data_IF_676484682891
#
_entry.id   IF_676484682891
#
_cell.length_a   1.000
_cell.length_b   1.000
_cell.length_c   1.000
_cell.angle_alpha   90.00
_cell.angle_beta   90.00
_cell.angle_gamma   90.00
#
_symmetry.space_group_name_H-M   'P 1'
#
loop_
_entity.id
_entity.type
_entity.pdbx_description
1 polymer ?
#
# COMPACT_ATOMS: atom_id res chain seq x y z
N UNK A 1 2.74 -17.90 42.68
CA UNK A 1 2.75 -19.15 41.75
C UNK A 1 3.56 -18.66 40.70
N UNK A 2 4.65 -18.56 40.01
CA UNK A 2 4.86 -17.80 38.51
C UNK A 2 4.74 -18.93 37.75
N UNK A 3 3.74 -18.71 36.76
CA UNK A 3 3.24 -19.65 35.51
C UNK A 3 4.23 -19.58 34.38
N UNK A 4 5.01 -20.48 34.29
CA UNK A 4 5.92 -20.46 32.92
C UNK A 4 4.65 -20.98 31.89
N UNK A 5 4.74 -20.26 30.63
CA UNK A 5 3.88 -20.23 29.09
C UNK A 5 4.72 -21.19 28.60
N UNK A 6 4.79 -22.70 28.02
CA UNK A 6 5.71 -22.81 27.29
C UNK A 6 5.08 -22.92 26.00
N UNK A 7 6.11 -22.70 24.35
CA UNK A 7 5.45 -21.76 23.26
C UNK A 7 6.29 -23.15 22.61
N UNK A 8 5.74 -24.03 21.54
CA UNK A 8 6.26 -24.96 21.10
C UNK A 8 5.80 -24.65 19.26
N UNK A 9 6.76 -24.70 19.28
CA UNK A 9 7.49 -23.56 17.68
C UNK A 9 7.70 -24.97 17.03
N UNK A 10 6.77 -25.30 15.95
CA UNK A 10 7.02 -26.08 14.68
C UNK A 10 7.24 -25.60 13.40
N UNK A 11 8.98 -25.45 13.19
CA UNK A 11 9.19 -25.02 11.90
C UNK A 11 8.72 -26.54 10.82
N UNK A 12 7.79 -26.61 9.55
CA UNK A 12 8.15 -27.64 8.77
C UNK A 12 8.90 -26.31 7.38
N UNK A 13 9.39 -26.87 6.96
CA UNK A 13 10.24 -26.39 5.61
C UNK A 13 9.10 -26.51 4.51
N UNK A 14 8.43 -25.73 3.33
CA UNK A 14 8.22 -26.23 2.69
C UNK A 14 8.91 -25.64 1.57
N UNK A 15 9.26 -26.61 0.40
CA UNK A 15 9.81 -26.72 -0.67
C UNK A 15 9.11 -26.52 -2.22
N UNK A 16 9.48 -25.40 -2.67
CA UNK A 16 8.02 -24.91 -4.22
C UNK A 16 9.10 -25.21 -4.74
N UNK A 17 8.79 -26.45 -5.71
CA UNK A 17 9.29 -26.64 -6.72
C UNK A 17 8.57 -26.41 -7.96
N UNK A 18 9.18 -25.91 -8.61
CA UNK A 18 8.65 -25.27 -10.34
C UNK A 18 9.04 -25.92 -10.80
N UNK A 19 7.85 -27.03 -11.48
CA UNK A 19 8.48 -28.14 -12.56
C UNK A 19 7.22 -27.70 -13.99
N UNK A 20 8.12 -27.05 -14.83
CA UNK A 20 7.55 -26.89 -16.42
C UNK A 20 6.92 -28.49 -16.98
N UNK A 21 5.62 -28.14 -17.05
CA UNK A 21 4.69 -29.57 -17.79
C UNK A 21 5.05 -29.43 -19.27
N UNK A 22 5.77 -30.38 -19.70
CA UNK A 22 6.01 -30.51 -21.20
C UNK A 22 4.66 -30.85 -21.89
N UNK A 23 3.59 -29.85 -22.65
CA UNK A 23 2.89 -30.34 -23.67
C UNK A 23 2.66 -31.37 -24.26
N UNK A 24 2.21 -32.61 -24.38
CA UNK A 24 3.04 -33.53 -25.89
C UNK A 24 1.81 -33.24 -27.19
N UNK A 25 1.97 -32.86 -28.37
CA UNK A 25 1.08 -32.69 -29.15
C UNK A 25 0.90 -34.45 -29.75
N UNK A 26 -0.31 -35.08 -30.09
CA UNK A 26 -0.64 -36.39 -30.46
C UNK A 26 -0.78 -35.71 -32.48
N UNK A 27 -0.26 -36.67 -33.12
CA UNK A 27 -0.28 -36.72 -34.65
C UNK A 27 -1.28 -36.44 -35.42
N UNK A 28 -1.07 -35.92 -36.34
CA UNK A 28 -1.66 -35.62 -37.32
C UNK A 28 -1.90 -35.62 -38.73
N UNK A 29 -1.53 -36.83 -39.67
CA UNK A 29 -1.14 -36.89 -40.91
C UNK A 29 -1.83 -36.42 -41.86
N UNK A 30 -0.87 -35.57 -43.00
CA UNK A 30 -1.54 -35.21 -44.00
C UNK A 30 -0.54 -34.93 -45.11
N UNK A 31 -0.35 -35.43 -46.08
CA UNK A 31 0.25 -35.41 -47.69
C UNK A 31 0.48 -34.55 -48.48
N UNK A 32 1.03 -33.97 -48.77
CA UNK A 32 2.09 -33.44 -50.14
C UNK A 32 0.59 -32.33 -50.62
N UNK A 33 1.68 -31.02 -51.30
CA UNK A 33 2.91 -31.16 -52.27
C UNK A 33 3.91 -30.02 -52.11
N UNK A 34 5.10 -30.95 -52.42
CA UNK A 34 6.75 -30.16 -52.28
C UNK A 34 5.97 -28.59 -53.13
N UNK A 35 6.46 -27.68 -52.69
CA UNK A 35 7.19 -26.70 -53.39
C UNK A 35 8.34 -26.36 -53.23
N UNK A 36 9.17 -26.45 -53.82
CA UNK A 36 10.69 -25.68 -53.67
C UNK A 36 11.30 -24.31 -53.30
N UNK A 37 11.01 -23.99 -52.53
CA UNK A 37 11.43 -22.71 -52.19
C UNK A 37 12.83 -22.96 -52.08
N UNK A 38 13.84 -22.62 -52.46
CA UNK A 38 15.10 -21.76 -51.83
C UNK A 38 15.06 -21.00 -50.95
N UNK A 39 14.47 -21.62 -49.47
CA UNK A 39 15.29 -20.55 -48.41
C UNK A 39 16.28 -20.55 -48.33
N UNK A 40 17.33 -19.55 -48.02
CA UNK A 40 18.65 -19.75 -47.40
C UNK A 40 17.93 -20.24 -45.94
N UNK A 41 18.48 -21.74 -46.55
CA UNK A 41 18.85 -22.18 -44.84
C UNK A 41 19.84 -21.30 -43.87
N UNK A 42 19.49 -20.70 -43.30
CA UNK A 42 19.50 -20.26 -41.91
C UNK A 42 20.35 -20.85 -41.39
N UNK A 43 21.72 -21.26 -41.30
CA UNK A 43 22.83 -21.94 -40.51
C UNK A 43 22.72 -21.41 -39.07
N UNK A 44 21.81 -22.05 -38.49
CA UNK A 44 22.02 -22.06 -37.15
C UNK A 44 23.22 -22.86 -36.36
N UNK A 45 23.74 -22.32 -35.53
CA UNK A 45 24.82 -22.88 -34.54
C UNK A 45 24.52 -24.27 -34.25
N UNK A 46 25.77 -25.02 -34.84
CA UNK A 46 25.71 -26.28 -33.96
C UNK A 46 25.75 -26.47 -32.66
N UNK A 47 26.10 -25.50 -31.80
CA UNK A 47 25.72 -25.24 -30.53
C UNK A 47 24.77 -24.02 -29.78
N UNK A 48 24.19 -24.53 -28.86
CA UNK A 48 23.45 -23.22 -28.19
C UNK A 48 24.11 -22.45 -27.18
N UNK A 49 23.55 -21.19 -27.51
CA UNK A 49 24.80 -20.45 -26.75
C UNK A 49 24.78 -21.01 -25.50
N UNK A 50 26.14 -20.67 -24.29
CA UNK A 50 25.71 -20.67 -23.14
C UNK A 50 24.71 -20.49 -22.31
N UNK A 51 24.01 -20.80 -21.48
CA UNK A 51 23.04 -20.27 -20.52
C UNK A 51 23.07 -19.20 -19.79
N UNK A 52 24.52 -19.02 -19.38
CA UNK A 52 24.66 -18.01 -18.42
C UNK A 52 26.09 -17.34 -19.38
N UNK A 53 26.49 -16.01 -19.70
CA UNK A 53 27.38 -15.04 -20.27
C UNK A 53 28.70 -15.16 -18.98
N UNK A 54 28.50 -15.25 -17.69
CA UNK A 54 29.98 -15.12 -16.79
C UNK A 54 29.26 -15.61 -15.61
N UNK A 55 30.29 -16.90 -14.72
CA UNK A 55 29.53 -17.83 -13.98
C UNK A 55 30.72 -17.17 -12.82
N UNK A 56 30.48 -16.78 -11.71
CA UNK A 56 31.33 -16.58 -10.53
C UNK A 56 30.31 -16.82 -9.22
N UNK A 57 31.60 -17.43 -7.82
CA UNK A 57 30.91 -17.41 -6.69
C UNK A 57 30.88 -16.05 -6.11
N UNK A 58 29.92 -15.71 -4.98
CA UNK A 58 29.86 -14.10 -4.33
C UNK A 58 30.44 -14.09 -3.71
N UNK A 59 31.63 -14.84 -3.11
CA UNK A 59 32.97 -14.78 -2.38
C UNK A 59 33.87 -14.72 -3.57
N UNK A 60 33.64 -14.80 -4.80
CA UNK A 60 35.01 -14.68 -5.85
C UNK A 60 35.86 -13.62 -5.68
N UNK A 61 37.14 -13.08 -6.06
CA UNK A 61 37.69 -11.95 -6.16
C UNK A 61 37.33 -11.30 -7.04
N UNK A 62 36.48 -11.08 -7.64
CA UNK A 62 35.80 -10.55 -8.75
C UNK A 62 35.18 -9.64 -8.46
N UNK A 63 34.38 -10.21 -7.13
CA UNK A 63 32.37 -9.78 -6.57
C UNK A 63 33.30 -8.91 -4.97
N UNK A 64 32.90 -7.65 -5.30
CA UNK A 64 32.76 -6.73 -4.15
C UNK A 64 31.14 -7.22 -3.64
N UNK A 65 30.59 -7.39 -2.57
CA UNK A 65 29.06 -7.89 -2.22
C UNK A 65 28.98 -6.89 -0.79
N UNK A 66 28.41 -6.65 -0.60
CA UNK A 66 27.47 -5.93 0.59
C UNK A 66 26.25 -5.88 0.83
N UNK A 67 25.61 -6.34 2.00
CA UNK A 67 24.11 -6.32 2.10
C UNK A 67 24.56 -6.29 3.70
N UNK A 68 23.06 -4.71 4.09
CA UNK A 68 23.12 -4.61 5.12
C UNK A 68 21.30 -4.69 5.67
N UNK A 69 21.29 -4.43 6.53
CA UNK A 69 19.58 -4.53 6.91
C UNK A 69 18.47 -5.69 7.59
N UNK A 70 17.67 -5.70 8.16
CA UNK A 70 17.10 -6.47 8.39
C UNK A 70 15.44 -6.80 7.54
N UNK A 71 15.33 -7.73 8.02
CA UNK A 71 13.60 -8.28 7.22
C UNK A 71 13.02 -8.94 8.45
N UNK A 72 12.09 -8.43 8.51
CA UNK A 72 11.36 -8.84 9.43
C UNK A 72 9.82 -9.98 9.08
N UNK A 73 9.70 -11.15 9.09
CA UNK A 73 9.02 -11.51 8.60
C UNK A 73 7.53 -12.05 10.04
N UNK A 74 6.30 -11.64 10.31
CA UNK A 74 5.94 -12.16 11.45
C UNK A 74 4.64 -12.86 10.60
N UNK A 75 4.68 -14.26 11.29
CA UNK A 75 3.14 -15.00 10.68
C UNK A 75 2.36 -15.37 12.00
N UNK A 76 1.51 -14.88 12.54
CA UNK A 76 0.49 -14.78 13.51
C UNK A 76 -0.52 -15.72 13.03
N UNK A 77 -0.94 -16.70 13.78
CA UNK A 77 -2.16 -17.51 13.83
C UNK A 77 -3.01 -17.59 15.15
N UNK A 78 -4.04 -16.49 15.42
CA UNK A 78 -4.36 -16.47 16.45
C UNK A 78 -6.05 -17.71 16.35
N UNK A 79 -6.10 -18.55 17.15
CA UNK A 79 -7.18 -19.42 17.34
C UNK A 79 -7.36 -19.60 19.02
N UNK A 80 -8.93 -19.40 19.48
CA UNK A 80 -9.06 -20.07 21.00
C UNK A 80 -10.35 -20.59 21.07
N UNK A 81 -10.33 -21.24 21.66
CA UNK A 81 -11.83 -21.82 22.63
C UNK A 81 -12.43 -21.17 24.00
N UNK A 82 -13.82 -21.17 23.81
CA UNK A 82 -14.38 -20.27 24.70
C UNK A 82 -15.22 -21.45 25.60
N UNK A 83 -15.08 -21.56 26.97
CA UNK A 83 -15.52 -22.09 27.93
C UNK A 83 -16.66 -21.94 28.40
N UNK A 84 -17.45 -21.89 28.23
CA UNK A 84 -18.87 -20.86 29.29
C UNK A 84 -19.80 -22.35 29.38
N UNK A 85 -19.98 -22.18 30.87
CA UNK A 85 -21.24 -23.32 31.82
C UNK A 85 -22.12 -23.36 31.10
N UNK A 86 -22.98 -24.19 30.74
CA UNK A 86 -24.45 -24.36 30.22
C UNK A 86 -23.92 -23.79 28.75
N UNK A 87 -22.99 -23.54 28.16
CA UNK A 87 -22.94 -23.74 26.96
C UNK A 87 -21.89 -24.55 25.88
N UNK A 88 -21.99 -25.18 24.69
CA UNK A 88 -21.39 -26.04 23.73
C UNK A 88 -20.36 -24.87 23.91
N UNK A 89 -18.73 -25.83 23.25
CA UNK A 89 -17.06 -25.39 23.15
C UNK A 89 -17.42 -24.71 22.00
N UNK A 90 -17.17 -23.40 21.46
CA UNK A 90 -17.43 -22.62 20.93
C UNK A 90 -16.00 -22.05 20.53
N UNK A 91 -15.15 -21.88 19.14
CA UNK A 91 -14.43 -21.29 18.55
C UNK A 91 -14.28 -19.89 19.03
N UNK A 92 -13.75 -19.42 19.68
CA UNK A 92 -13.19 -17.90 19.91
C UNK A 92 -13.79 -16.80 18.39
N UNK A 93 -14.44 -16.27 18.34
CA UNK A 93 -14.57 -15.14 16.89
C UNK A 93 -13.71 -13.99 16.62
N UNK A 94 -13.37 -13.57 18.30
CA UNK A 94 -12.20 -12.30 18.56
C UNK A 94 -11.99 -12.29 20.12
N UNK A 95 -10.77 -12.16 20.39
CA UNK A 95 -10.51 -11.69 21.79
C UNK A 95 -10.16 -9.96 21.97
N UNK A 96 -10.21 -9.42 22.78
CA UNK A 96 -9.80 -7.84 22.84
C UNK A 96 -8.39 -7.81 23.10
N UNK A 97 -7.16 -7.80 21.55
CA UNK A 97 -6.16 -7.43 21.66
C UNK A 97 -5.50 -8.87 21.26
N UNK A 98 -6.36 -9.62 20.50
CA UNK A 98 -5.78 -10.74 20.00
C UNK A 98 -6.42 -10.45 18.41
N UNK A 99 -5.70 -10.52 17.23
CA UNK A 99 -5.93 -10.42 15.90
C UNK A 99 -6.68 -12.25 15.75
N UNK A 100 -7.60 -12.64 15.33
CA UNK A 100 -8.20 -13.70 15.16
C UNK A 100 -7.91 -13.83 13.38
N UNK A 101 -7.33 -15.25 13.01
CA UNK A 101 -7.24 -15.24 11.68
C UNK A 101 -5.66 -15.35 11.24
N UNK A 102 -5.10 -16.09 9.84
CA UNK A 102 -3.77 -15.63 9.25
C UNK A 102 -3.48 -14.38 8.76
N UNK A 103 -2.74 -13.42 10.06
CA UNK A 103 -1.93 -12.86 9.57
C UNK A 103 -0.53 -12.83 9.30
N UNK A 104 0.23 -12.23 7.93
CA UNK A 104 1.60 -12.70 7.54
C UNK A 104 1.75 -11.08 7.08
N UNK A 105 2.76 -10.66 8.23
CA UNK A 105 3.38 -9.13 7.65
C UNK A 105 5.05 -9.65 7.37
N UNK A 106 5.54 -8.68 6.86
CA UNK A 106 6.45 -8.46 5.72
C UNK A 106 7.15 -6.94 5.55
N UNK A 107 8.37 -6.89 6.40
CA UNK A 107 8.79 -5.69 6.70
C UNK A 107 10.25 -5.30 5.92
N UNK A 108 10.46 -5.18 4.87
CA UNK A 108 11.56 -5.61 4.60
C UNK A 108 12.65 -3.99 4.61
N UNK A 109 14.01 -4.16 5.01
CA UNK A 109 14.49 -2.97 5.21
C UNK A 109 16.28 -3.34 4.92
N UNK A 110 16.37 -3.78 3.37
CA UNK A 110 17.62 -4.50 3.29
C UNK A 110 17.96 -3.44 2.00
N UNK A 111 19.41 -3.06 2.62
CA UNK A 111 20.09 -2.35 1.35
C UNK A 111 21.17 -3.19 1.09
N UNK A 112 21.35 -3.52 -0.62
CA UNK A 112 21.85 -4.70 -1.34
C UNK A 112 23.00 -3.64 -2.18
N UNK A 113 24.15 -4.20 -2.16
CA UNK A 113 25.03 -3.62 -3.33
C UNK A 113 25.99 -4.52 -3.68
N UNK A 114 26.29 -4.88 -5.03
CA UNK A 114 27.18 -5.84 -6.00
C UNK A 114 27.94 -5.12 -6.91
N UNK A 115 29.02 -5.03 -7.25
CA UNK A 115 30.64 -4.72 -8.05
C UNK A 115 31.12 -6.17 -8.39
N UNK A 116 30.68 -6.60 -9.57
CA UNK A 116 31.29 -7.54 -10.58
C UNK A 116 32.50 -6.93 -11.68
N UNK A 117 33.64 -7.34 -11.02
CA UNK A 117 34.94 -7.66 -12.13
C UNK A 117 35.41 -5.75 -12.23
N UNK A 118 34.83 -4.98 -10.99
CA UNK A 118 34.80 -3.57 -10.59
C UNK A 118 34.88 -3.09 -11.91
N UNK A 119 33.43 -3.12 -12.30
CA UNK A 119 33.20 -2.57 -13.75
C UNK A 119 31.08 -2.80 -13.78
N UNK A 120 30.49 -3.94 -13.48
CA UNK A 120 29.39 -3.84 -13.77
C UNK A 120 28.88 -3.73 -12.25
N UNK A 121 27.60 -2.89 -11.81
CA UNK A 121 27.07 -2.82 -10.62
C UNK A 121 25.56 -3.05 -10.31
N UNK A 122 25.17 -3.24 -9.38
CA UNK A 122 23.75 -3.12 -8.95
C UNK A 122 23.62 -2.75 -7.60
N UNK A 123 23.18 -1.58 -7.55
CA UNK A 123 22.60 -1.28 -5.97
C UNK A 123 21.23 -1.16 -5.44
N UNK A 124 20.62 -1.85 -4.87
CA UNK A 124 19.39 -2.16 -4.34
C UNK A 124 18.99 -1.21 -2.92
N UNK A 125 18.21 -1.06 -3.22
CA UNK A 125 16.90 -0.38 -1.38
C UNK A 125 16.05 -0.70 -1.23
N UNK A 126 15.49 -1.60 -0.45
CA UNK A 126 14.17 -2.31 -0.12
C UNK A 126 13.96 -1.77 0.98
N UNK A 127 13.08 -1.21 1.23
CA UNK A 127 12.12 -0.50 2.42
C UNK A 127 10.46 -0.46 2.45
N UNK A 128 9.99 -0.88 3.68
CA UNK A 128 8.67 -1.20 3.67
C UNK A 128 7.88 -0.15 2.97
N UNK A 129 8.65 1.90 3.02
CA UNK A 129 8.16 2.59 2.19
C UNK A 129 8.21 2.25 0.43
N UNK A 130 7.80 2.39 -0.04
CA UNK A 130 7.90 2.08 -1.56
C UNK A 130 8.52 3.58 -1.80
N UNK A 131 7.80 4.86 -2.10
CA UNK A 131 8.56 5.88 -2.45
C UNK A 131 9.78 5.68 -2.11
N UNK A 132 10.58 5.21 -1.29
CA UNK A 132 12.09 5.49 -0.64
C UNK A 132 12.50 4.75 -1.61
N UNK A 133 12.38 2.87 -1.78
CA UNK A 133 13.21 2.09 -2.56
C UNK A 133 13.90 2.64 -3.87
N UNK A 134 14.83 2.07 -3.70
CA UNK A 134 16.02 3.03 -4.99
C UNK A 134 16.85 1.61 -5.71
N UNK A 135 16.71 1.54 -6.77
CA UNK A 135 17.51 0.97 -7.89
C UNK A 135 18.35 1.57 -8.35
N UNK A 136 19.64 0.82 -8.72
CA UNK A 136 20.72 1.71 -9.88
C UNK A 136 21.76 0.33 -10.00
N UNK A 137 21.35 0.14 -11.59
CA UNK A 137 22.39 -0.89 -12.47
C UNK A 137 23.26 -0.48 -13.06
N UNK A 138 24.55 -0.60 -13.54
CA UNK A 138 25.45 0.23 -13.85
C UNK A 138 26.49 -0.30 -14.41
N UNK A 139 26.78 0.21 -15.30
CA UNK A 139 28.49 0.21 -15.79
C UNK A 139 29.85 1.17 -16.09
N UNK A 140 30.84 1.07 -15.40
CA UNK A 140 31.71 2.06 -15.36
C UNK A 140 32.95 1.32 -16.09
N UNK A 141 33.80 2.33 -16.82
CA UNK A 141 34.90 1.72 -17.12
C UNK A 141 35.91 2.74 -16.88
N UNK A 142 37.19 2.70 -15.76
CA UNK A 142 38.43 3.93 -15.69
C UNK A 142 39.22 3.80 -16.51
N UNK A 143 39.08 3.26 -17.86
CA UNK A 143 40.16 3.40 -18.97
C UNK A 143 39.33 4.07 -19.67
N UNK A 144 39.84 4.74 -21.68
CA UNK A 144 39.94 5.50 -22.12
C UNK A 144 38.58 4.08 -23.32
N UNK A 145 38.35 3.86 -22.86
CA UNK A 145 37.94 3.11 -23.71
C UNK A 145 36.28 3.87 -24.51
N UNK A 146 35.52 3.38 -25.53
CA UNK A 146 34.27 3.61 -26.50
C UNK A 146 33.11 4.20 -25.16
N UNK A 147 32.72 3.30 -24.49
CA UNK A 147 31.82 3.73 -23.57
C UNK A 147 32.56 3.69 -22.07
N UNK A 148 32.00 5.02 -21.78
CA UNK A 148 32.82 5.30 -19.85
C UNK A 148 31.94 5.18 -18.76
N UNK A 149 30.72 4.98 -18.93
CA UNK A 149 30.10 4.84 -17.71
C UNK A 149 28.54 4.47 -18.49
N UNK A 150 27.53 3.52 -18.22
CA UNK A 150 26.33 3.81 -18.31
C UNK A 150 25.41 3.42 -16.71
N UNK A 151 24.56 4.00 -16.52
CA UNK A 151 23.25 3.95 -15.78
C UNK A 151 21.70 3.88 -16.05
N UNK A 152 21.47 3.19 -15.10
CA UNK A 152 19.83 3.04 -15.13
C UNK A 152 19.46 2.49 -13.80
N UNK A 153 18.55 3.78 -13.78
CA UNK A 153 17.94 3.52 -12.13
C UNK A 153 17.02 4.56 -11.89
N UNK A 154 16.77 4.73 -10.87
CA UNK A 154 16.10 5.55 -9.95
C UNK A 154 16.59 6.68 -8.93
N UNK A 155 17.95 6.33 -9.25
CA UNK A 155 18.65 7.13 -8.11
C UNK A 155 20.04 7.70 -8.83
N UNK A 156 21.12 8.47 -8.43
CA UNK A 156 21.70 9.40 -8.99
C UNK A 156 21.82 9.49 -11.02
N UNK A 157 20.98 9.68 -11.29
CA UNK A 157 20.93 10.10 -12.46
C UNK A 157 21.10 11.14 -13.05
N UNK A 158 21.91 11.88 -13.45
CA UNK A 158 22.36 13.49 -12.88
C UNK A 158 22.76 13.74 -14.34
N UNK A 159 22.59 14.99 -14.90
CA UNK A 159 23.43 16.23 -15.63
C UNK A 159 24.93 16.67 -14.62
N UNK A 160 25.89 16.54 -15.33
CA UNK A 160 26.92 17.45 -14.71
C UNK A 160 26.10 18.52 -15.10
N UNK A 161 26.56 19.98 -14.74
CA UNK A 161 26.66 21.03 -14.44
C UNK A 161 27.15 21.49 -15.89
N UNK A 162 26.41 21.84 -16.76
CA UNK A 162 26.95 22.55 -18.39
C UNK A 162 26.75 24.22 -18.04
N UNK A 163 27.84 24.82 -18.35
CA UNK A 163 27.60 26.29 -18.42
C UNK A 163 26.55 26.95 -19.62
N UNK A 164 25.47 27.56 -18.96
CA UNK A 164 24.19 27.62 -19.55
C UNK A 164 23.20 26.82 -19.24
N UNK A 165 23.08 25.72 -19.10
CA UNK A 165 22.29 24.34 -19.01
C UNK A 165 21.88 24.02 -17.40
N UNK A 166 21.30 23.98 -17.25
CA UNK A 166 21.25 23.78 -15.96
C UNK A 166 20.22 22.64 -15.80
N UNK A 167 20.52 21.29 -15.41
CA UNK A 167 19.36 20.22 -15.27
C UNK A 167 18.85 20.16 -14.11
N UNK A 168 17.75 20.09 -13.33
CA UNK A 168 17.69 19.60 -12.06
C UNK A 168 17.63 18.07 -11.77
N UNK A 169 18.23 18.19 -10.23
CA UNK A 169 18.64 16.61 -10.04
C UNK A 169 17.08 16.35 -10.08
N UNK A 170 17.37 14.68 -10.26
CA UNK A 170 16.31 13.73 -9.82
C UNK A 170 15.57 13.66 -8.60
N UNK A 171 14.37 13.70 -8.72
CA UNK A 171 13.50 12.98 -7.59
C UNK A 171 14.02 11.43 -7.41
N UNK A 172 13.88 10.97 -6.02
CA UNK A 172 13.38 9.68 -5.59
C UNK A 172 13.11 8.94 -6.25
N UNK A 173 11.34 9.26 -6.76
CA UNK A 173 11.13 8.53 -7.67
C UNK A 173 10.99 8.43 -9.57
N UNK A 174 12.17 9.24 -9.84
CA UNK A 174 12.17 9.50 -11.22
C UNK A 174 13.61 8.67 -11.77
N UNK A 175 13.04 7.66 -12.70
CA UNK A 175 13.20 6.79 -13.64
C UNK A 175 14.11 7.24 -14.57
N UNK A 176 15.63 7.08 -14.42
CA UNK A 176 16.31 7.60 -15.92
C UNK A 176 17.62 6.62 -16.29
N UNK A 177 18.31 6.84 -17.33
CA UNK A 177 19.43 6.10 -17.53
C UNK A 177 20.27 7.40 -18.59
N UNK A 178 21.50 7.19 -18.02
CA UNK A 178 22.75 7.96 -18.18
C UNK A 178 23.63 7.19 -19.15
N UNK A 179 24.48 7.75 -20.20
CA UNK A 179 25.38 7.02 -20.53
C UNK A 179 26.57 8.23 -20.83
N UNK A 180 27.88 8.06 -20.91
CA UNK A 180 29.17 8.70 -21.39
C UNK A 180 29.89 8.04 -22.52
N UNK A 181 30.11 8.23 -23.69
CA UNK A 181 30.92 7.99 -24.64
C UNK A 181 32.07 9.11 -25.35
N UNK A 182 33.13 8.58 -25.33
CA UNK A 182 34.64 8.81 -25.75
C UNK A 182 34.55 8.28 -27.19
N UNK A 183 34.37 9.45 -28.09
CA UNK A 183 35.08 9.09 -29.59
C UNK A 183 36.45 10.28 -29.88
N UNK A 184 37.11 9.16 -30.24
CA UNK A 184 37.94 9.71 -31.13
C UNK A 184 37.90 10.75 -31.99
N UNK A 185 39.08 11.19 -32.54
CA UNK A 185 38.64 12.77 -33.53
C UNK A 185 37.29 13.01 -33.77
N UNK A 186 37.12 14.72 -32.88
CA UNK A 186 35.74 14.98 -33.61
C UNK A 186 36.28 16.08 -34.20
N UNK A 187 35.46 16.34 -35.27
CA UNK A 187 35.54 17.78 -36.21
C UNK A 187 35.36 19.08 -35.64
N UNK A 188 35.14 19.02 -34.30
CA UNK A 188 34.49 20.68 -33.79
C UNK A 188 35.63 20.98 -33.13
N UNK A 189 36.63 21.95 -33.50
CA UNK A 189 37.28 22.97 -33.52
C UNK A 189 37.28 24.12 -34.76
N UNK A 190 36.13 24.86 -34.26
CA UNK A 190 36.70 25.67 -35.33
C UNK A 190 37.33 27.10 -34.60
N UNK A 191 38.14 27.09 -33.78
CA UNK A 191 39.31 27.77 -33.33
C UNK A 191 40.66 27.75 -34.38
N UNK A 192 40.91 27.17 -35.36
CA UNK A 192 41.83 26.98 -36.07
C UNK A 192 42.08 28.36 -37.42
N UNK A 193 41.06 29.09 -36.84
CA UNK A 193 41.25 30.29 -38.13
C UNK A 193 41.53 31.75 -37.83
N UNK A 194 42.71 31.76 -37.16
CA UNK A 194 43.37 32.88 -36.90
C UNK A 194 44.41 33.04 -35.97
N UNK A 195 45.56 32.13 -37.41
CA UNK A 195 47.45 32.54 -36.91
C UNK A 195 48.08 32.66 -38.14
N UNK A 196 47.78 33.89 -38.97
CA UNK A 196 48.53 33.76 -39.71
C UNK A 196 50.27 34.21 -39.86
N UNK A 197 51.13 33.24 -40.53
CA UNK A 197 52.39 34.26 -40.80
C UNK A 197 53.20 34.01 -39.21
N UNK A 198 54.30 32.50 -39.43
CA UNK A 198 55.44 32.82 -39.92
C UNK A 198 56.28 31.43 -39.39
N UNK A 199 57.23 30.96 -40.45
CA UNK A 199 58.63 30.47 -40.66
C UNK A 199 58.50 29.62 -41.56
N UNK A 200 59.55 29.54 -42.99
CA UNK A 200 59.60 28.25 -43.80
C UNK A 200 60.96 27.43 -42.94
N UNK A 201 61.11 26.48 -43.71
CA UNK A 201 62.58 25.91 -43.88
C UNK A 201 62.21 24.44 -42.69
N UNK A 202 62.71 23.03 -43.15
CA UNK A 202 63.79 22.27 -42.23
C UNK A 202 63.64 21.93 -40.97
N UNK A 203 62.99 20.64 -40.76
CA UNK A 203 63.92 19.44 -40.51
C UNK A 203 63.04 18.09 -40.31
N UNK A 204 63.47 17.44 -40.47
CA UNK A 204 62.96 16.03 -40.37
C UNK A 204 62.65 15.36 -39.06
N UNK A 205 61.67 15.57 -38.90
CA UNK A 205 60.96 13.97 -37.83
C UNK A 205 59.53 13.54 -38.00
N UNK A 206 59.02 12.52 -38.65
CA UNK A 206 57.30 12.32 -38.52
C UNK A 206 57.05 11.92 -37.01
N UNK A 207 56.80 13.50 -36.59
CA UNK A 207 55.86 13.67 -35.25
C UNK A 207 55.37 14.56 -35.42
N UNK A 208 53.97 14.55 -35.98
CA UNK A 208 53.38 15.96 -36.25
C UNK A 208 51.90 15.37 -36.77
N UNK A 209 51.33 14.15 -35.85
CA UNK A 209 50.20 14.61 -35.78
C UNK A 209 49.92 14.90 -34.64
N UNK A 210 49.36 16.67 -34.71
CA UNK A 210 48.36 17.30 -33.97
C UNK A 210 47.53 16.38 -33.67
N UNK A 211 47.27 16.65 -31.96
CA UNK A 211 46.75 15.57 -31.04
C UNK A 211 44.93 16.27 -31.07
N UNK A 212 44.08 15.53 -31.93
CA UNK A 212 43.09 15.89 -32.28
C UNK A 212 42.45 15.79 -30.68
N UNK A 213 41.21 16.65 -30.91
CA UNK A 213 40.53 16.94 -29.85
C UNK A 213 39.16 15.57 -29.25
N UNK A 214 39.58 14.74 -28.50
CA UNK A 214 38.51 13.85 -27.94
C UNK A 214 38.03 14.64 -28.12
N UNK A 215 35.91 13.79 -28.53
CA UNK A 215 34.81 14.35 -28.15
C UNK A 215 34.51 13.57 -26.81
N UNK A 216 33.87 14.02 -26.03
CA UNK A 216 32.79 13.57 -25.05
C UNK A 216 31.70 13.55 -25.34
N UNK A 217 30.64 12.42 -25.57
CA UNK A 217 29.39 12.53 -25.78
C UNK A 217 28.63 12.26 -24.70
N UNK A 218 27.43 13.30 -24.34
CA UNK A 218 27.07 12.45 -22.81
C UNK A 218 25.26 12.86 -23.38
N UNK A 219 24.90 11.45 -22.81
CA UNK A 219 22.88 11.58 -22.96
C UNK A 219 22.46 11.03 -21.84
N UNK A 220 21.47 11.87 -21.51
CA UNK A 220 20.22 11.21 -20.22
C UNK A 220 19.60 11.73 -21.02
N UNK A 221 18.34 10.32 -20.22
CA UNK A 221 16.82 10.49 -20.76
C UNK A 221 16.16 9.59 -18.97
N UNK A 222 15.12 10.97 -18.72
CA UNK A 222 14.68 10.60 -17.22
C UNK A 222 12.97 11.39 -17.42
N UNK A 223 12.44 10.01 -16.55
CA UNK A 223 10.99 9.86 -16.55
C UNK A 223 11.14 10.85 -14.91
N UNK A 224 10.67 11.96 -14.74
CA UNK A 224 10.29 12.58 -13.87
C UNK A 224 8.77 12.15 -13.47
N UNK A 225 8.60 11.24 -12.20
CA UNK A 225 7.12 10.91 -12.10
C UNK A 225 7.44 12.02 -10.66
N UNK A 226 7.87 13.53 -10.47
CA UNK A 226 7.51 14.07 -9.59
C UNK A 226 5.90 14.82 -9.35
N UNK A 227 5.24 13.95 -8.15
CA UNK A 227 3.76 14.68 -8.31
C UNK A 227 4.69 16.27 -7.30
N UNK A 228 4.01 17.40 -7.76
CA UNK A 228 4.22 18.83 -6.91
C UNK A 228 4.03 18.63 -5.41
N UNK A 229 4.33 18.36 -4.56
CA UNK A 229 4.18 18.66 -2.91
C UNK A 229 4.20 20.11 -2.71
N UNK A 230 3.18 20.30 -1.99
CA UNK A 230 3.86 22.17 -1.34
C UNK A 230 3.03 21.68 0.35
N UNK A 231 5.26 21.78 0.98
CA UNK A 231 4.64 21.70 2.62
C UNK A 231 4.01 23.71 3.09
N UNK A 232 3.63 23.56 3.88
CA UNK A 232 3.14 24.88 4.70
C UNK A 232 3.65 25.06 6.30
N UNK A 233 4.67 25.88 6.06
CA UNK A 233 5.39 26.26 7.41
C UNK A 233 4.50 27.07 8.25
N UNK A 234 4.52 27.40 9.37
CA UNK A 234 4.25 28.59 10.71
C UNK A 234 5.98 28.09 11.60
N UNK A 235 6.33 29.32 11.43
CA UNK A 235 8.22 28.81 12.25
C UNK A 235 8.20 27.72 12.11
N UNK A 236 9.08 26.82 13.37
CA UNK A 236 9.32 25.88 12.83
C UNK A 236 8.78 24.37 12.88
N UNK A 237 7.42 24.44 12.82
CA UNK A 237 6.16 23.09 12.50
C UNK A 237 5.76 23.54 11.11
N UNK A 238 5.46 21.87 10.55
CA UNK A 238 4.99 22.15 9.28
C UNK A 238 2.99 21.82 9.35
N UNK A 239 2.73 22.72 8.95
CA UNK A 239 0.74 22.77 8.83
C UNK A 239 0.96 21.91 8.16
N UNK A 240 -0.19 20.92 8.82
CA UNK A 240 -1.30 20.25 7.76
C UNK A 240 -2.78 20.62 7.43
N UNK A 241 -3.15 20.93 6.74
CA UNK A 241 -4.86 21.54 6.22
C UNK A 241 -5.31 20.38 6.31
N UNK A 242 -6.06 19.81 6.90
CA UNK A 242 -7.51 19.27 6.47
C UNK A 242 -8.71 20.00 6.54
N UNK A 243 -9.07 19.70 5.24
CA UNK A 243 -10.66 20.15 4.74
C UNK A 243 -11.60 18.98 4.47
N UNK A 244 -12.07 18.87 5.63
CA UNK A 244 -13.34 18.14 6.23
C UNK A 244 -14.28 18.51 5.15
N UNK A 245 -14.83 18.31 4.31
CA UNK A 245 -16.39 18.54 3.61
C UNK A 245 -17.66 18.47 4.57
N UNK A 246 -18.45 19.31 4.71
CA UNK A 246 -19.46 19.15 5.40
C UNK A 246 -20.49 18.20 5.35
N UNK A 247 -20.12 17.24 4.17
CA UNK A 247 -20.85 16.50 3.77
C UNK A 247 -19.63 14.80 4.34
N UNK A 248 -19.13 15.06 4.84
CA UNK A 248 -17.53 13.94 4.56
C UNK A 248 -17.93 13.89 6.44
N UNK A 249 -19.09 14.10 7.27
CA UNK A 249 -19.95 13.89 8.87
C UNK A 249 -19.43 12.14 8.78
N UNK A 250 -18.99 11.69 9.95
CA UNK A 250 -18.57 9.93 9.89
C UNK A 250 -20.54 9.79 10.21
N UNK A 251 -21.08 8.55 9.55
CA UNK A 251 -21.91 8.07 9.51
C UNK A 251 -22.07 6.87 9.99
N UNK A 252 -23.18 6.45 10.56
CA UNK A 252 -23.34 5.23 10.92
C UNK A 252 -22.02 4.58 12.05
N UNK A 253 -21.92 5.08 12.58
CA UNK A 253 -20.78 5.32 14.21
C UNK A 253 -21.01 5.51 15.40
N UNK A 254 -20.99 7.29 15.77
CA UNK A 254 -21.63 7.79 16.83
C UNK A 254 -23.43 7.91 17.08
N UNK A 255 -23.78 7.25 18.20
CA UNK A 255 -25.37 7.51 18.48
C UNK A 255 -25.35 7.56 19.79
N UNK A 256 -26.77 8.48 20.03
CA UNK A 256 -27.17 8.31 21.54
C UNK A 256 -28.41 7.91 21.52
N UNK A 257 -28.95 7.56 22.40
CA UNK A 257 -29.98 6.74 22.82
C UNK A 257 -31.03 7.99 23.73
N UNK A 258 -32.41 7.71 23.70
CA UNK A 258 -33.12 9.20 24.82
C UNK A 258 -33.00 8.29 26.36
N UNK A 259 -32.47 7.75 26.79
CA UNK A 259 -32.29 7.30 28.22
C UNK A 259 -31.03 6.94 28.91
N UNK A 260 -30.74 7.27 29.76
CA UNK A 260 -29.52 7.41 31.20
C UNK A 260 -29.92 6.26 31.43
N UNK A 261 -29.10 5.60 32.25
CA UNK A 261 -29.00 4.76 33.24
C UNK A 261 -29.59 3.11 33.05
N UNK A 262 -29.52 3.17 31.97
CA UNK A 262 -30.23 1.81 31.09
C UNK A 262 -29.52 0.49 31.48
N UNK A 263 -30.26 -0.37 31.69
CA UNK A 263 -29.76 -2.41 31.83
C UNK A 263 -30.57 -2.99 30.47
N UNK A 264 -29.77 -4.05 30.46
CA UNK A 264 -29.95 -4.91 29.15
C UNK A 264 -30.02 -4.27 28.01
N UNK A 265 -29.21 -4.04 27.47
CA UNK A 265 -28.96 -3.80 26.50
C UNK A 265 -28.34 -4.54 25.58
N UNK A 266 -28.82 -4.71 24.26
CA UNK A 266 -28.75 -5.53 23.16
C UNK A 266 -28.56 -4.79 21.88
N UNK A 267 -27.48 -4.70 21.26
CA UNK A 267 -27.63 -3.87 19.89
C UNK A 267 -27.67 -4.91 18.58
N UNK A 268 -28.79 -4.98 17.78
CA UNK A 268 -29.04 -5.44 16.46
C UNK A 268 -28.29 -4.75 15.30
N UNK A 269 -27.28 -4.85 14.37
CA UNK A 269 -26.91 -5.36 13.32
C UNK A 269 -27.97 -6.12 11.88
N UNK A 270 -28.28 -4.76 11.02
CA UNK A 270 -28.80 -5.83 10.03
C UNK A 270 -27.20 -6.40 9.24
N UNK A 271 -27.64 -7.76 8.35
CA UNK A 271 -27.13 -8.39 8.46
C UNK A 271 -27.90 -9.83 7.15
N UNK A 272 -27.34 -9.77 5.92
CA UNK A 272 -28.66 -11.41 5.37
C UNK A 272 -28.12 -12.39 5.28
N UNK A 273 -27.27 -12.29 6.19
CA UNK A 273 -26.90 -13.54 7.19
C UNK A 273 -27.21 -14.32 8.50
N UNK A 274 -28.00 -12.87 9.15
CA UNK A 274 -28.65 -12.74 10.37
C UNK A 274 -29.59 -13.60 10.67
N UNK A 275 -29.24 -14.61 12.06
CA UNK A 275 -30.42 -15.52 12.70
C UNK A 275 -31.59 -15.06 12.75
N UNK A 276 -31.51 -13.71 13.01
CA UNK A 276 -33.22 -13.20 13.60
C UNK A 276 -33.67 -12.16 12.65
N UNK A 277 -35.04 -12.43 12.03
CA UNK A 277 -35.77 -11.71 11.50
C UNK A 277 -36.69 -10.80 12.28
N UNK A 278 -36.82 -9.58 11.52
CA UNK A 278 -37.31 -8.21 11.94
C UNK A 278 -38.90 -7.94 11.47
N UNK A 279 -39.55 -7.20 12.16
CA UNK A 279 -40.87 -7.25 11.24
C UNK A 279 -40.68 -6.20 10.60
N UNK A 280 -39.77 -5.87 9.66
CA UNK A 280 -39.35 -4.98 8.56
C UNK A 280 -39.20 -5.69 7.15
N UNK A 281 -38.80 -7.24 7.79
CA UNK A 281 -38.55 -8.13 6.78
C UNK A 281 -36.88 -8.63 6.64
N UNK A 282 -36.37 -7.48 7.63
CA UNK A 282 -34.93 -7.49 7.49
C UNK A 282 -34.20 -8.87 8.43
N UNK A 283 -32.85 -9.31 8.05
CA UNK A 283 -32.42 -9.97 8.57
C UNK A 283 -31.26 -9.20 9.70
N UNK A 284 -31.07 -9.81 11.16
CA UNK A 284 -29.99 -9.31 12.17
C UNK A 284 -29.41 -10.24 12.54
N UNK A 285 -28.74 -9.42 13.07
CA UNK A 285 -27.48 -10.26 14.14
C UNK A 285 -27.11 -9.50 15.52
N UNK A 286 -27.32 -10.13 16.43
CA UNK A 286 -26.79 -9.36 17.40
C UNK A 286 -25.58 -9.05 17.52
N UNK A 287 -25.32 -7.72 17.49
CA UNK A 287 -23.57 -7.29 18.03
C UNK A 287 -22.90 -7.91 18.99
N UNK A 288 -21.67 -8.37 18.51
CA UNK A 288 -20.95 -9.07 19.54
C UNK A 288 -20.37 -7.52 20.05
N UNK A 289 -19.45 -7.64 21.34
CA UNK A 289 -18.22 -6.72 22.11
C UNK A 289 -17.41 -5.98 21.54
N UNK A 290 -17.20 -6.71 20.24
CA UNK A 290 -15.99 -6.30 19.32
C UNK A 290 -16.53 -5.22 18.20
N UNK A 291 -18.11 -5.28 17.86
CA UNK A 291 -18.26 -4.07 16.93
C UNK A 291 -18.62 -3.05 18.08
N UNK A 292 -18.78 -2.66 18.84
CA UNK A 292 -19.28 -1.87 19.85
C UNK A 292 -18.88 -1.38 20.91
N UNK A 293 -18.68 -0.25 21.82
CA UNK A 293 -18.96 0.85 23.01
C UNK A 293 -19.89 1.09 23.20
N UNK A 294 -20.57 0.84 24.76
CA UNK A 294 -21.67 1.19 25.31
C UNK A 294 -21.65 1.63 26.34
N UNK A 295 -21.97 3.32 26.31
CA UNK A 295 -22.07 4.03 27.63
C UNK A 295 -23.42 3.57 28.15
N UNK A 296 -24.25 2.94 29.16
CA UNK A 296 -25.37 3.06 29.53
C UNK A 296 -25.64 3.80 30.58
N UNK A 297 -24.70 4.42 30.97
CA UNK A 297 -25.23 5.58 32.28
C UNK A 297 -24.97 6.86 31.52
N UNK A 298 -24.09 7.17 30.43
CA UNK A 298 -24.30 8.28 29.12
C UNK A 298 -25.09 8.42 28.22
N UNK A 299 -25.98 7.02 27.76
CA UNK A 299 -26.59 6.75 26.49
C UNK A 299 -26.17 7.07 25.09
N UNK A 300 -24.91 6.52 25.37
CA UNK A 300 -23.49 6.82 24.19
C UNK A 300 -23.13 5.47 23.54
N UNK A 301 -23.42 5.59 22.08
CA UNK A 301 -23.34 4.10 21.81
C UNK A 301 -22.24 4.41 20.74
N UNK A 302 -21.41 3.90 20.66
CA UNK A 302 -19.64 4.02 19.53
C UNK A 302 -19.65 2.62 18.33
N UNK A 303 -19.92 2.53 17.18
CA UNK A 303 -19.60 1.27 16.30
C UNK A 303 -17.58 1.72 16.40
N UNK A 304 -17.38 0.13 16.03
CA UNK A 304 -15.96 0.75 16.12
C UNK A 304 -15.50 0.58 14.97
N UNK A 305 -16.38 0.13 13.87
CA UNK A 305 -16.08 0.48 12.20
C UNK A 305 -17.99 1.16 12.32
N UNK A 306 -17.52 1.85 10.72
CA UNK A 306 -18.54 2.52 10.25
C UNK A 306 -19.58 1.42 9.70
N UNK A 307 -20.41 1.70 9.99
CA UNK A 307 -21.92 0.54 9.35
C UNK A 307 -22.87 1.02 8.32
N UNK A 308 -23.19 0.65 7.37
CA UNK A 308 -23.59 0.74 6.48
C UNK A 308 -24.67 0.06 5.95
N UNK A 309 -25.77 -0.12 7.31
CA UNK A 309 -26.92 -0.96 7.24
C UNK A 309 -27.89 -0.30 8.30
N UNK A 310 -28.52 -1.32 8.90
CA UNK A 310 -30.12 -0.76 9.80
C UNK A 310 -29.08 -1.12 11.13
N UNK A 311 -29.66 -0.28 12.29
CA UNK A 311 -29.12 -0.27 13.29
C UNK A 311 -30.57 -0.50 14.47
N UNK A 312 -30.63 -1.05 15.09
CA UNK A 312 -31.30 -1.53 16.35
C UNK A 312 -31.05 -1.58 17.23
N UNK A 313 -32.02 -1.16 18.56
CA UNK A 313 -30.95 -1.53 19.65
C UNK A 313 -32.69 -1.58 20.71
N UNK A 314 -32.35 -2.55 21.88
CA UNK A 314 -32.93 -2.90 22.68
C UNK A 314 -32.45 -2.43 23.94
N UNK A 315 -33.01 -1.91 24.85
CA UNK A 315 -32.51 -1.41 26.45
C UNK A 315 -33.71 -1.70 27.41
N UNK A 316 -33.70 -2.15 28.91
CA UNK A 316 -34.12 -1.74 29.75
C UNK A 316 -34.12 -0.21 30.73
N UNK A 317 -34.71 0.19 31.71
CA UNK A 317 -34.91 1.09 32.30
C UNK A 317 -35.84 0.87 33.49
N UNK A 318 -35.34 1.16 34.65
CA UNK A 318 -36.56 0.70 35.58
C UNK A 318 -37.28 -0.89 35.41
N UNK A 319 -37.04 -1.85 34.68
CA UNK A 319 -37.34 -2.83 34.30
C UNK A 319 -38.94 -2.44 33.22
N UNK A 320 -38.83 -1.14 32.59
CA UNK A 320 -39.72 -0.84 31.41
C UNK A 320 -38.19 -1.10 30.47
N UNK A 321 -39.03 -1.52 28.98
CA UNK A 321 -38.70 -1.56 27.89
C UNK A 321 -38.51 -0.16 26.97
N UNK A 322 -37.53 0.30 26.30
CA UNK A 322 -37.37 1.17 25.32
C UNK A 322 -38.54 1.68 24.45
N UNK A 323 -39.05 2.96 24.91
CA UNK A 323 -40.40 3.72 24.58
C UNK A 323 -41.55 3.58 25.02
N UNK A 324 -41.43 2.81 26.27
CA UNK A 324 -42.51 2.79 27.59
C UNK A 324 -42.54 4.27 28.10
N UNK A 325 -43.86 4.64 28.31
CA UNK A 325 -43.78 6.46 28.56
C UNK A 325 -43.27 6.75 30.16
N UNK A 326 -43.28 5.76 30.68
CA UNK A 326 -42.49 5.91 31.94
C UNK A 326 -40.98 6.05 32.15
N UNK A 327 -40.36 5.78 30.61
CA UNK A 327 -38.84 5.97 30.10
C UNK A 327 -38.40 6.61 29.13
N UNK A 328 -37.41 7.75 29.39
CA UNK A 328 -37.54 8.47 28.07
C UNK A 328 -37.55 9.59 28.35
N UNK A 329 -37.09 10.12 29.68
CA UNK A 329 -37.64 11.42 30.59
C UNK A 329 -35.99 12.70 29.36
N UNK A 330 -37.38 13.45 28.86
CA UNK A 330 -35.93 14.63 28.41
C UNK A 330 -34.90 13.99 27.50
N UNK A 331 -35.59 12.72 26.81
CA UNK A 331 -35.05 11.72 25.64
C UNK A 331 -34.74 12.61 24.60
N UNK A 332 -35.51 13.72 23.95
CA UNK A 332 -36.12 14.24 22.44
C UNK A 332 -35.56 15.86 23.45
N UNK A 333 -34.51 16.12 22.03
CA UNK A 333 -34.35 17.85 22.01
C UNK A 333 -35.55 18.79 22.00
N UNK A 334 -35.35 19.80 22.70
CA UNK A 334 -36.44 20.75 22.68
C UNK A 334 -37.02 21.31 21.02
N UNK A 335 -38.14 21.73 20.88
CA UNK A 335 -38.67 22.10 19.26
C UNK A 335 -39.40 23.08 19.81
N UNK A 336 -39.42 24.22 18.94
CA UNK A 336 -40.37 25.19 19.35
C UNK A 336 -40.86 25.56 17.38
N UNK A 337 -41.70 25.70 16.81
CA UNK A 337 -42.58 25.80 16.10
C UNK A 337 -42.13 24.89 14.59
N UNK A 338 -41.56 23.79 15.22
CA UNK A 338 -41.45 22.55 14.35
C UNK A 338 -40.35 22.35 14.00
N UNK A 339 -39.21 22.98 14.79
CA UNK A 339 -38.12 23.02 14.51
C UNK A 339 -37.05 23.00 15.91
N UNK A 340 -35.77 22.10 16.00
CA UNK A 340 -34.73 22.05 17.01
C UNK A 340 -34.82 23.14 17.31
N UNK A 341 -34.36 23.49 18.90
CA UNK A 341 -34.53 24.73 19.71
C UNK A 341 -33.52 24.42 20.85
N UNK A 342 -32.35 24.61 21.11
CA UNK A 342 -31.71 23.97 22.17
C UNK A 342 -32.43 24.51 23.22
N UNK A 343 -32.48 25.60 23.45
CA UNK A 343 -33.19 26.68 24.87
C UNK A 343 -34.79 26.34 25.07
N UNK A 344 -35.68 25.54 24.18
CA UNK A 344 -36.58 24.81 24.88
C UNK A 344 -36.56 23.70 25.89
N UNK A 345 -37.72 23.03 26.31
CA UNK A 345 -37.41 21.93 27.35
C UNK A 345 -37.67 20.78 26.69
N UNK A 346 -36.35 19.96 26.93
CA UNK A 346 -36.61 18.47 26.57
C UNK A 346 -38.11 17.63 26.15
N UNK A 347 -38.57 17.21 25.19
CA UNK A 347 -39.95 16.06 25.93
C UNK A 347 -39.40 14.99 25.59
N UNK A 348 -40.63 14.17 26.27
CA UNK A 348 -40.39 12.71 26.41
C UNK A 348 -40.45 12.03 25.41
N UNK A 349 -39.02 10.92 25.59
CA UNK A 349 -39.53 9.61 24.17
C UNK A 349 -40.59 8.54 25.04
N UNK A 350 -41.45 8.42 24.20
CA UNK A 350 -42.41 7.17 23.88
C UNK A 350 -42.69 6.47 22.14
N UNK A 351 -43.01 5.51 22.47
CA UNK A 351 -43.98 4.86 21.00
C UNK A 351 -45.41 6.12 20.66
N UNK A 352 -45.62 6.39 21.76
CA UNK A 352 -46.88 7.23 21.24
C UNK A 352 -46.64 8.66 21.17
N UNK A 353 -45.72 9.28 21.20
CA UNK A 353 -45.35 10.69 20.81
C UNK A 353 -44.89 10.85 19.05
N UNK A 354 -45.30 11.85 18.85
CA UNK A 354 -45.10 12.55 17.37
C UNK A 354 -44.17 13.56 17.68
N UNK A 355 -42.55 13.36 16.91
CA UNK A 355 -41.79 14.57 16.45
C UNK A 355 -41.34 15.06 15.56
N UNK A 356 -41.46 16.06 15.15
CA UNK A 356 -40.73 16.56 13.81
C UNK A 356 -41.92 15.99 12.84
N UNK A 357 -42.75 15.94 13.42
CA UNK A 357 -43.37 15.31 12.22
C UNK A 357 -43.67 13.94 11.52
N UNK A 358 -42.54 13.13 12.33
CA UNK A 358 -42.49 11.77 12.39
C UNK A 358 -42.94 10.84 13.80
N UNK A 359 -44.27 9.91 12.96
CA UNK A 359 -44.30 9.53 14.28
C UNK A 359 -43.20 8.36 15.31
N UNK A 360 -42.83 8.38 16.43
CA UNK A 360 -42.03 7.44 17.03
C UNK A 360 -41.93 5.64 16.72
N UNK A 361 -43.49 5.43 16.37
CA UNK A 361 -43.69 4.40 16.75
C UNK A 361 -43.32 3.62 14.89
N UNK A 362 -42.77 4.56 14.13
CA UNK A 362 -42.02 4.36 12.85
C UNK A 362 -40.66 4.07 12.64
N UNK A 363 -39.69 4.33 13.97
CA UNK A 363 -38.26 4.07 14.55
C UNK A 363 -38.54 2.68 14.96
N UNK A 364 -39.57 1.98 15.11
CA UNK A 364 -39.61 0.70 16.02
C UNK A 364 -39.96 -0.58 14.96
N UNK A 365 -38.82 -1.15 15.24
CA UNK A 365 -38.86 -2.77 14.82
C UNK A 365 -38.98 -3.69 15.93
N UNK A 366 -39.61 -5.02 16.21
CA UNK A 366 -39.62 -5.94 16.62
C UNK A 366 -38.60 -6.82 16.29
N UNK A 367 -37.76 -7.25 17.15
CA UNK A 367 -37.10 -8.65 16.99
C UNK A 367 -36.92 -9.59 18.24
N UNK A 368 -36.77 -10.83 17.65
CA UNK A 368 -37.46 -12.07 18.72
C UNK A 368 -38.06 -11.15 20.06
N UNK A 369 -39.32 -10.80 19.62
CA UNK A 369 -40.70 -10.13 20.65
C UNK A 369 -40.64 -9.12 21.39
N UNK A 370 -39.06 -8.50 20.76
CA UNK A 370 -38.37 -7.40 21.35
C UNK A 370 -39.03 -5.73 20.53
N UNK A 371 -39.51 -5.09 21.07
CA UNK A 371 -39.76 -3.74 20.87
C UNK A 371 -38.09 -3.36 20.44
N UNK A 372 -38.02 -2.97 19.35
CA UNK A 372 -36.30 -2.55 19.71
C UNK A 372 -36.39 -0.90 18.76
N UNK A 373 -35.33 0.07 18.72
CA UNK A 373 -35.57 1.23 18.81
C UNK A 373 -34.52 1.53 16.81
N UNK A 374 -34.71 1.63 16.29
CA UNK A 374 -33.62 2.12 15.26
C UNK A 374 -33.55 3.19 15.30
N UNK A 375 -31.96 3.17 15.77
CA UNK A 375 -30.67 4.39 15.57
C UNK A 375 -30.98 5.10 14.29
N UNK A 376 -30.12 3.98 13.06
CA UNK A 376 -30.01 3.97 11.33
C UNK A 376 -30.54 3.37 10.88
N UNK A 377 -30.84 4.50 9.93
CA UNK A 377 -31.48 3.23 8.06
C UNK A 377 -30.85 4.18 7.43
N UNK A 378 -30.31 3.28 6.44
CA UNK A 378 -29.04 3.93 5.37
C UNK A 378 -29.67 2.85 4.47
#
# INVERSE_FOLDING_TARGET
MKRIVFFITILLPFVIGVSAEELTENPVNSRAPKRVSERAAIIQPKEEAPRVLYKTDITGADVDFYMQGSWETSLSLGTGILLQSGYPLRPLDYFPGSDTGFLYENIPDITFSVYLMKKYFLELSVLSDFDKNSFLIGYKNDNADFLKYFYLGNRDIKSEPYPFIEVPDAGNSSLGAEAEFYSGYSAHDPAGEAAGKTAAQNTENAAGVSPGSSAVHHVMIRYDSNGGGVKYFLGSNEVTEETVQIRDYIRGKYFFIPDTDVNDFILYLSDSSGTYTGSDGLKYREALPSDFSFNGKEGTLSLKEDFQGKIAVFYTKNGQPVGDSSIGKGGLPGVTDGKLNPKADPLDFSWNVTYLGEAMSSRKVSIVSRDCLVLWDR
#
